data_IF_392559121795
#
_entry.id   IF_392559121795
#
_cell.length_a   1.000
_cell.length_b   1.000
_cell.length_c   1.000
_cell.angle_alpha   90.00
_cell.angle_beta   90.00
_cell.angle_gamma   90.00
#
_symmetry.space_group_name_H-M   'P 1'
#
loop_
_entity.id
_entity.type
_entity.pdbx_description
1 polymer ?
#
# COMPACT_ATOMS: atom_id res chain seq x y z
N UNK A 1 13.07 -5.03 9.74
CA UNK A 1 11.84 -4.51 10.67
C UNK A 1 11.06 -4.62 9.58
N UNK A 2 9.70 -5.11 10.49
CA UNK A 2 8.87 -5.95 9.51
C UNK A 2 8.29 -5.00 8.83
N UNK A 3 7.45 -4.65 7.80
CA UNK A 3 6.38 -3.85 6.86
C UNK A 3 5.55 -3.52 8.10
N UNK A 4 5.70 -2.53 8.29
CA UNK A 4 4.01 -1.70 9.19
C UNK A 4 2.82 -2.54 8.96
N UNK A 5 2.39 -3.24 9.70
CA UNK A 5 1.13 -4.32 9.12
C UNK A 5 0.34 -2.56 8.65
N UNK A 6 -0.16 -3.27 7.31
CA UNK A 6 -1.29 -2.20 6.98
C UNK A 6 -2.80 -3.06 7.79
N UNK A 7 -3.40 -2.36 8.65
CA UNK A 7 -4.96 -2.86 9.07
C UNK A 7 -5.72 -1.69 8.46
N UNK A 8 -7.64 -2.55 8.59
CA UNK A 8 -8.54 -2.09 8.28
C UNK A 8 -8.31 -0.31 8.39
N UNK A 9 -7.97 -0.03 9.26
CA UNK A 9 -8.00 1.70 9.65
C UNK A 9 -7.19 2.66 8.92
N UNK A 10 -5.88 1.63 7.78
CA UNK A 10 -5.19 2.57 6.69
C UNK A 10 -6.23 2.36 5.77
N UNK A 11 -7.53 2.30 5.87
CA UNK A 11 -8.36 2.47 4.50
C UNK A 11 -8.67 3.68 4.37
N UNK A 12 -8.60 4.44 3.30
CA UNK A 12 -8.53 5.58 2.75
C UNK A 12 -7.60 6.61 2.94
N UNK A 13 -6.46 6.06 3.27
CA UNK A 13 -5.08 6.81 3.63
C UNK A 13 -4.03 6.72 2.36
N UNK A 14 -3.37 7.40 1.91
CA UNK A 14 -2.41 7.58 0.93
C UNK A 14 -1.19 7.11 1.42
N UNK A 15 -1.25 5.53 0.56
CA UNK A 15 -0.06 4.49 0.78
C UNK A 15 0.74 5.07 -0.64
N UNK A 16 2.08 5.20 -0.63
CA UNK A 16 3.31 5.74 -1.00
C UNK A 16 3.73 4.23 -0.78
N UNK A 17 4.22 3.40 -1.80
CA UNK A 17 4.72 2.61 -2.07
C UNK A 17 6.01 3.10 -2.84
N UNK A 18 7.30 2.42 -2.25
CA UNK A 18 8.43 3.08 -2.75
C UNK A 18 9.27 1.48 -2.75
N UNK A 19 9.71 1.15 -4.71
CA UNK A 19 10.80 0.17 -4.75
C UNK A 19 11.49 0.51 -6.20
N UNK A 20 13.03 0.45 -5.38
CA UNK A 20 14.49 0.63 -5.69
C UNK A 20 14.31 2.02 -6.48
N UNK A 21 14.14 3.08 -5.94
CA UNK A 21 13.92 4.69 -6.07
C UNK A 21 13.10 4.60 -6.67
N UNK A 22 11.84 4.13 -7.39
CA UNK A 22 10.23 4.36 -7.67
C UNK A 22 9.43 4.26 -6.65
N UNK A 23 8.79 5.61 -6.02
CA UNK A 23 7.98 5.86 -5.89
C UNK A 23 6.58 5.91 -6.28
N UNK A 24 5.31 5.34 -5.56
CA UNK A 24 4.01 5.77 -6.25
C UNK A 24 2.96 5.78 -5.57
N UNK A 25 2.71 6.58 -5.24
CA UNK A 25 1.35 6.99 -4.59
C UNK A 25 -0.24 6.63 -5.06
N UNK A 26 -0.94 6.26 -4.03
CA UNK A 26 -2.27 5.59 -3.89
C UNK A 26 -3.18 5.96 -2.81
N UNK A 27 -4.43 5.95 -2.86
CA UNK A 27 -4.95 5.76 -2.18
C UNK A 27 -5.59 4.10 -1.30
N UNK A 28 -5.18 3.71 -0.37
CA UNK A 28 -6.20 2.76 0.01
C UNK A 28 -7.72 2.50 0.37
N UNK A 29 -8.11 1.65 -0.69
CA UNK A 29 -9.18 1.54 -0.55
C UNK A 29 -9.65 0.07 0.29
N UNK A 30 -8.54 -0.98 0.27
CA UNK A 30 -9.40 -2.59 0.76
C UNK A 30 -8.13 -3.07 1.30
N UNK A 31 -7.97 -3.84 2.56
CA UNK A 31 -7.08 -4.56 2.61
C UNK A 31 -7.71 -5.79 3.33
N UNK A 32 -6.79 -7.25 2.50
CA UNK A 32 -6.82 -8.48 2.78
C UNK A 32 -6.08 -8.63 3.82
N UNK A 33 -6.12 -9.02 5.17
CA UNK A 33 -5.23 -9.29 5.99
C UNK A 33 -4.93 -10.80 5.97
N UNK A 34 -5.60 -11.75 5.35
CA UNK A 34 -5.17 -13.41 4.99
C UNK A 34 -4.25 -12.88 4.15
N UNK A 35 -3.93 -12.43 3.30
CA UNK A 35 -2.47 -12.48 2.04
C UNK A 35 -1.51 -11.17 2.26
N UNK A 36 -1.84 -10.15 3.27
CA UNK A 36 -0.95 -9.03 2.88
C UNK A 36 -1.00 -8.02 1.53
N UNK A 37 -2.23 -8.46 1.32
CA UNK A 37 -2.69 -7.40 -0.04
C UNK A 37 -3.53 -6.55 0.06
N UNK A 38 -3.55 -5.19 -0.43
CA UNK A 38 -3.53 -3.90 -0.23
C UNK A 38 -4.54 -3.53 -1.88
N UNK A 39 -5.79 -3.08 -1.72
CA UNK A 39 -6.11 -2.74 -3.02
C UNK A 39 -5.88 -1.47 -3.14
N UNK A 40 -4.96 -0.56 -4.19
CA UNK A 40 -5.01 0.91 -3.79
C UNK A 40 -5.28 1.04 -5.28
N UNK A 41 -6.06 2.37 -5.16
CA UNK A 41 -6.19 3.25 -6.60
C UNK A 41 -4.96 4.34 -6.47
N UNK A 42 -4.35 3.74 -7.81
CA UNK A 42 -3.21 4.44 -7.83
C UNK A 42 -3.35 5.81 -8.88
N UNK A 43 -2.84 6.96 -8.50
CA UNK A 43 -3.75 8.22 -9.29
C UNK A 43 -3.17 8.09 -11.07
N UNK A 44 -2.21 6.94 -11.33
CA UNK A 44 -1.86 7.28 -12.87
C UNK A 44 -2.62 5.91 -13.61
N UNK A 45 -2.86 4.84 -12.35
CA UNK A 45 -3.29 3.83 -13.11
C UNK A 45 -4.68 3.34 -12.63
N UNK A 46 -5.41 3.79 -11.88
CA UNK A 46 -6.71 3.47 -11.47
C UNK A 46 -6.41 2.11 -10.43
N UNK A 47 -7.13 1.47 -10.45
CA UNK A 47 -7.40 0.58 -8.72
C UNK A 47 -6.73 -0.91 -9.12
N UNK A 48 -6.03 -1.24 -8.37
CA UNK A 48 -5.05 -2.00 -8.53
C UNK A 48 -5.07 -2.88 -7.19
N UNK A 49 -4.40 -4.43 -7.18
CA UNK A 49 -4.35 -5.13 -5.72
C UNK A 49 -2.68 -5.30 -5.61
N UNK A 50 -2.12 -4.75 -4.73
CA UNK A 50 -0.90 -4.78 -4.38
C UNK A 50 -0.80 -5.87 -3.33
N UNK A 51 0.20 -6.71 -3.93
CA UNK A 51 1.14 -7.77 -2.48
C UNK A 51 2.08 -6.80 -1.88
N UNK A 52 2.29 -6.86 -0.80
CA UNK A 52 2.99 -5.84 0.52
C UNK A 52 3.91 -7.46 0.66
N UNK A 53 4.84 -6.66 0.40
CA UNK A 53 6.31 -7.68 0.20
C UNK A 53 7.10 -7.32 1.63
N UNK A 54 7.64 -8.13 2.36
CA UNK A 54 8.87 -7.33 3.38
C UNK A 54 9.94 -6.50 2.96
N UNK A 55 9.93 -6.75 1.35
CA UNK A 55 11.10 -5.62 1.02
C UNK A 55 10.40 -4.35 -0.10
N UNK A 56 9.14 -4.10 0.07
CA UNK A 56 8.73 -3.21 0.03
C UNK A 56 8.74 -2.06 0.71
N UNK A 57 9.28 -0.69 0.37
CA UNK A 57 8.82 -0.10 1.66
C UNK A 57 7.49 0.66 1.54
N UNK A 58 6.86 0.91 2.29
CA UNK A 58 5.40 1.11 2.79
C UNK A 58 5.63 2.76 3.56
N UNK A 59 5.38 3.89 2.98
CA UNK A 59 5.08 5.05 3.53
C UNK A 59 4.09 5.34 3.97
N UNK A 60 2.84 5.64 5.10
CA UNK A 60 1.54 5.98 5.01
C UNK A 60 1.82 7.48 4.99
N UNK A 61 1.29 8.46 4.19
CA UNK A 61 1.30 9.91 5.07
C UNK A 61 -0.03 9.60 6.07
N UNK A 62 -0.56 10.74 6.69
CA UNK A 62 -1.13 10.64 7.32
C UNK A 62 -1.86 12.77 7.35
#
# INVERSE_FOLDING_TARGET
MIASELTKKDVNRTLVLGKNSKKRRGNILEIQSNASMVRVHLNSNGKKWITLSPSEEIELEF
#
